data_IF_990426004040
#
_entry.id   IF_990426004040
#
_cell.length_a   1.000
_cell.length_b   1.000
_cell.length_c   1.000
_cell.angle_alpha   90.00
_cell.angle_beta   90.00
_cell.angle_gamma   90.00
#
_symmetry.space_group_name_H-M   'P 1'
#
loop_
_entity.id
_entity.type
_entity.pdbx_description
1 polymer ?
#
# COMPACT_ATOMS: atom_id res chain seq x y z
N UNK A 1 21.56 -16.92 9.02
CA UNK A 1 19.82 -16.88 8.49
C UNK A 1 18.71 -16.67 7.52
N UNK A 2 18.15 -17.28 6.98
CA UNK A 2 17.82 -16.45 5.13
C UNK A 2 17.26 -15.40 5.50
N UNK A 3 17.70 -14.95 4.40
CA UNK A 3 16.68 -13.30 4.10
C UNK A 3 15.57 -13.91 3.33
N UNK A 4 14.28 -12.80 2.97
CA UNK A 4 13.46 -12.89 1.97
C UNK A 4 13.86 -11.98 0.69
N UNK A 5 13.62 -13.21 -0.33
CA UNK A 5 13.66 -12.26 -1.59
C UNK A 5 12.23 -11.90 -2.34
N UNK A 6 11.81 -11.65 -2.84
CA UNK A 6 10.82 -11.26 -3.74
C UNK A 6 11.14 -12.22 -4.91
N UNK A 7 10.10 -13.08 -5.34
CA UNK A 7 9.82 -14.03 -6.48
C UNK A 7 9.24 -13.56 -7.13
N UNK A 8 8.25 -12.77 -7.71
CA UNK A 8 6.99 -12.31 -8.10
C UNK A 8 6.26 -11.46 -7.33
N UNK A 9 5.27 -10.19 -8.46
CA UNK A 9 4.77 -9.04 -7.72
C UNK A 9 3.84 -9.22 -8.98
N UNK A 10 2.60 -9.15 -8.46
CA UNK A 10 1.00 -8.71 -9.45
C UNK A 10 0.71 -7.57 -9.07
N UNK A 11 -0.71 -7.26 -9.87
CA UNK A 11 -1.33 -6.14 -9.30
C UNK A 11 -2.44 -6.23 -10.11
N UNK A 12 -3.69 -5.76 -9.54
CA UNK A 12 -5.10 -5.57 -9.89
C UNK A 12 -5.58 -4.02 -9.75
N UNK A 13 -6.52 -3.60 -11.19
CA UNK A 13 -6.97 -2.53 -10.65
C UNK A 13 -8.55 -2.86 -11.66
N UNK A 14 -9.80 -2.76 -10.47
CA UNK A 14 -11.16 -2.56 -11.46
C UNK A 14 -10.80 -1.72 -12.64
N UNK A 15 -11.79 -2.43 -13.84
CA UNK A 15 -12.37 -1.84 -14.99
C UNK A 15 -12.57 -0.56 -15.02
N UNK A 16 -13.55 -0.41 -14.02
CA UNK A 16 -14.01 1.06 -14.20
C UNK A 16 -13.18 2.18 -13.83
N UNK A 17 -12.57 3.58 -14.46
CA UNK A 17 -12.31 4.58 -14.32
C UNK A 17 -12.73 5.71 -14.05
N UNK A 18 -12.99 6.11 -12.98
CA UNK A 18 -13.30 7.64 -12.51
C UNK A 18 -12.47 8.78 -13.07
N UNK A 19 -13.03 9.53 -13.84
CA UNK A 19 -11.69 10.63 -14.46
C UNK A 19 -12.01 12.19 -13.82
N UNK A 20 -11.35 12.90 -13.29
CA UNK A 20 -11.85 13.87 -12.74
C UNK A 20 -12.52 14.86 -13.41
N UNK A 21 -12.94 14.75 -15.00
CA UNK A 21 -13.93 15.12 -15.80
C UNK A 21 -15.51 14.64 -14.88
N UNK A 22 -15.36 13.36 -14.82
CA UNK A 22 -16.23 12.50 -13.81
C UNK A 22 -16.80 13.00 -12.21
N UNK A 23 -15.69 13.53 -12.14
CA UNK A 23 -15.64 14.00 -10.21
C UNK A 23 -16.42 15.47 -10.59
N UNK A 24 -16.32 16.58 -11.62
CA UNK A 24 -16.36 18.04 -11.69
C UNK A 24 -18.09 17.63 -11.84
N UNK A 25 -18.81 16.62 -12.14
CA UNK A 25 -20.15 16.65 -12.52
C UNK A 25 -20.95 16.11 -11.22
N UNK A 26 -19.44 15.59 -10.42
CA UNK A 26 -20.01 15.39 -8.46
C UNK A 26 -19.93 16.26 -7.63
N UNK A 27 -19.27 17.09 -7.56
CA UNK A 27 -18.46 17.82 -6.59
C UNK A 27 -18.20 19.15 -7.42
N UNK A 28 -18.04 20.11 -6.76
CA UNK A 28 -17.55 21.75 -7.13
C UNK A 28 -15.79 21.50 -7.19
N UNK A 29 -15.65 21.39 -8.17
CA UNK A 29 -13.91 20.62 -8.45
C UNK A 29 -13.67 21.21 -10.09
N UNK A 30 -12.32 20.92 -9.89
CA UNK A 30 -12.08 20.67 -11.45
C UNK A 30 -10.87 20.01 -11.80
N UNK A 31 -10.30 20.01 -12.74
CA UNK A 31 -9.07 19.17 -13.09
C UNK A 31 -8.16 19.59 -12.84
N UNK A 32 -7.61 21.13 -13.02
CA UNK A 32 -6.70 21.60 -12.85
C UNK A 32 -5.91 21.44 -11.77
N UNK A 33 -7.25 22.18 -10.88
CA UNK A 33 -7.42 21.84 -9.48
C UNK A 33 -6.96 20.76 -8.45
N UNK A 34 -7.39 19.75 -9.15
CA UNK A 34 -7.06 18.29 -8.74
C UNK A 34 -5.69 18.21 -9.15
N UNK A 35 -5.26 18.10 -10.56
CA UNK A 35 -3.90 18.15 -10.77
C UNK A 35 -2.57 18.56 -10.14
N UNK A 36 -2.81 19.52 -9.68
CA UNK A 36 -1.86 20.88 -9.45
C UNK A 36 -1.89 20.38 -7.70
N UNK A 37 -2.55 19.93 -7.35
CA UNK A 37 -2.70 19.84 -5.88
C UNK A 37 -2.58 18.10 -5.49
N UNK A 38 -2.83 17.52 -6.36
CA UNK A 38 -2.25 15.90 -6.13
C UNK A 38 -2.02 15.14 -7.07
N UNK A 39 -1.59 15.56 -8.46
CA UNK A 39 -0.59 14.86 -9.13
C UNK A 39 -1.55 13.67 -9.75
N UNK A 40 -3.36 13.68 -9.69
CA UNK A 40 -3.92 13.01 -9.79
C UNK A 40 -5.34 12.98 -10.94
N UNK A 41 -5.00 12.16 -12.52
CA UNK A 41 -6.13 12.22 -13.20
C UNK A 41 -6.89 11.86 -13.48
N UNK A 42 -6.77 10.11 -12.85
CA UNK A 42 -8.53 9.56 -12.50
C UNK A 42 -7.41 8.66 -11.56
N UNK A 43 -9.17 7.65 -11.21
CA UNK A 43 -8.83 6.81 -10.53
C UNK A 43 -9.50 5.07 -11.01
N UNK A 44 -9.35 4.12 -10.39
CA UNK A 44 -9.89 2.86 -10.74
C UNK A 44 -11.28 3.00 -9.51
N UNK A 45 -12.65 2.47 -9.77
CA UNK A 45 -13.24 2.01 -8.94
C UNK A 45 -13.90 1.19 -8.87
N UNK A 46 -13.98 -0.37 -8.01
CA UNK A 46 -14.34 -1.25 -8.29
C UNK A 46 -16.51 -2.10 -8.35
N UNK A 47 -16.00 -2.16 -9.14
CA UNK A 47 -17.39 -2.93 -9.49
C UNK A 47 -18.46 -3.20 -8.37
N UNK A 48 -19.90 -3.72 -8.27
CA UNK A 48 -20.65 -3.72 -7.09
C UNK A 48 -20.57 -5.14 -6.72
N UNK A 49 -19.91 -6.18 -7.21
CA UNK A 49 -19.75 -7.22 -7.45
C UNK A 49 -18.06 -7.59 -6.55
N UNK A 50 -17.43 -6.72 -6.78
CA UNK A 50 -15.85 -6.18 -6.46
C UNK A 50 -15.91 -6.54 -5.35
N UNK A 51 -15.67 -6.98 -4.00
CA UNK A 51 -14.64 -6.56 -2.82
C UNK A 51 -13.32 -6.76 -2.76
N UNK A 52 -12.76 -6.78 -1.75
CA UNK A 52 -11.52 -6.13 -1.32
C UNK A 52 -10.59 -7.65 -1.74
N UNK A 53 -11.52 -8.48 -1.34
CA UNK A 53 -10.85 -9.91 -1.53
C UNK A 53 -10.56 -10.22 -2.64
N UNK A 54 -11.10 -9.74 -3.65
CA UNK A 54 -11.52 -10.06 -4.72
C UNK A 54 -9.94 -9.57 -5.69
N UNK A 55 -10.22 -8.42 -5.44
CA UNK A 55 -9.28 -7.51 -6.07
C UNK A 55 -7.85 -8.04 -5.35
N UNK A 56 -7.20 -8.59 -4.22
CA UNK A 56 -6.36 -8.97 -3.96
C UNK A 56 -5.90 -10.40 -4.21
N UNK A 57 -7.02 -11.24 -4.40
CA UNK A 57 -6.83 -12.66 -5.45
C UNK A 57 -6.50 -12.28 -6.42
N UNK A 58 -6.87 -11.62 -6.95
CA UNK A 58 -6.48 -11.54 -8.82
C UNK A 58 -5.07 -11.02 -8.99
N UNK A 59 -4.80 -10.13 -7.65
CA UNK A 59 -2.88 -9.37 -7.65
C UNK A 59 -2.12 -10.49 -7.50
N UNK A 60 -2.99 -11.29 -6.57
CA UNK A 60 -1.80 -12.68 -5.59
C UNK A 60 -1.47 -13.64 -6.73
N UNK A 61 -2.82 -14.01 -7.55
CA UNK A 61 -2.79 -14.70 -8.95
C UNK A 61 -1.61 -14.53 -9.73
N UNK A 62 -1.24 -13.12 -9.83
CA UNK A 62 -0.41 -12.77 -10.80
C UNK A 62 0.67 -13.02 -10.44
N UNK A 63 0.89 -12.65 -8.90
CA UNK A 63 1.95 -12.62 -8.41
C UNK A 63 2.89 -14.07 -8.05
N UNK A 64 1.40 -15.22 -8.19
CA UNK A 64 2.13 -16.50 -8.46
C UNK A 64 2.52 -16.97 -9.53
N UNK A 65 1.47 -16.60 -10.93
CA UNK A 65 1.97 -16.89 -12.10
C UNK A 65 3.81 -16.47 -12.63
N UNK A 66 3.56 -15.08 -12.41
CA UNK A 66 4.87 -14.11 -12.57
C UNK A 66 6.50 -15.19 -11.96
N UNK A 67 6.08 -15.50 -10.45
CA UNK A 67 6.63 -16.50 -9.83
C UNK A 67 7.28 -17.96 -10.37
N UNK A 68 6.04 -18.44 -11.26
CA UNK A 68 6.03 -19.72 -11.28
C UNK A 68 5.81 -20.41 -10.44
N UNK A 69 5.19 -20.16 -8.99
CA UNK A 69 4.65 -20.74 -8.11
C UNK A 69 3.30 -21.24 -7.92
N UNK A 70 3.34 -22.27 -7.43
CA UNK A 70 1.37 -22.97 -6.76
C UNK A 70 1.06 -21.95 -5.82
N UNK A 71 -0.25 -21.90 -5.53
CA UNK A 71 -0.75 -21.55 -4.42
C UNK A 71 -0.76 -22.42 -3.36
N UNK A 72 -1.06 -23.98 -3.62
CA UNK A 72 -0.49 -24.95 -2.26
C UNK A 72 1.05 -25.01 -1.80
N UNK A 73 1.83 -24.23 -2.57
CA UNK A 73 3.54 -24.25 -1.71
C UNK A 73 3.58 -22.65 -1.07
N UNK A 74 2.22 -21.98 -0.68
CA UNK A 74 2.51 -20.97 0.23
C UNK A 74 2.15 -21.45 1.32
N UNK A 75 2.78 -20.69 2.09
CA UNK A 75 3.14 -21.13 3.79
C UNK A 75 2.16 -19.75 4.19
N UNK A 76 2.07 -18.60 4.19
CA UNK A 76 1.40 -17.53 4.94
C UNK A 76 1.25 -16.45 3.88
N UNK A 77 -0.05 -16.26 4.05
CA UNK A 77 -0.93 -14.61 3.54
C UNK A 77 -1.14 -14.02 4.30
N UNK A 78 -0.46 -12.55 4.37
CA UNK A 78 -0.75 -11.11 4.95
C UNK A 78 -1.23 -10.34 3.93
N UNK A 79 -2.59 -9.85 4.19
CA UNK A 79 -3.28 -8.76 3.74
C UNK A 79 -3.04 -7.45 4.18
N UNK A 80 -2.40 -6.28 3.86
CA UNK A 80 -2.67 -5.01 4.46
C UNK A 80 -3.78 -4.31 3.75
N UNK A 81 -5.04 -4.20 4.57
CA UNK A 81 -6.31 -3.52 4.26
C UNK A 81 -7.00 -2.76 5.50
N UNK A 82 -7.58 -2.12 5.37
CA UNK A 82 -8.77 -0.76 6.49
C UNK A 82 -10.03 -1.90 5.85
N UNK A 83 -10.59 -1.75 4.23
CA UNK A 83 -11.48 -2.17 3.57
C UNK A 83 -11.86 -3.46 3.40
N UNK A 84 -11.77 -4.07 4.59
CA UNK A 84 -11.87 -5.62 4.22
C UNK A 84 -13.24 -6.29 3.58
N UNK A 85 -13.05 -6.93 3.86
CA UNK A 85 -14.94 -7.98 2.79
C UNK A 85 -16.21 -7.56 4.36
N UNK A 86 -15.34 -7.87 5.38
CA UNK A 86 -16.18 -7.70 6.62
C UNK A 86 -15.41 -7.80 7.54
N UNK A 87 -15.89 -7.30 9.27
CA UNK A 87 -15.05 -7.15 10.42
C UNK A 87 -14.54 -8.58 10.62
N UNK A 88 -14.82 -9.59 10.21
CA UNK A 88 -14.24 -10.70 10.66
C UNK A 88 -15.09 -11.94 9.78
N UNK A 89 -14.55 -12.70 9.41
CA UNK A 89 -13.26 -13.45 8.96
C UNK A 89 -11.99 -12.06 8.53
N UNK A 90 -10.68 -12.46 8.46
CA UNK A 90 -10.11 -11.64 7.67
C UNK A 90 -10.45 -11.51 6.62
N UNK A 91 -10.23 -10.83 5.63
CA UNK A 91 -9.93 -10.56 4.27
C UNK A 91 -9.02 -11.46 3.59
N UNK A 92 -7.69 -11.57 4.29
CA UNK A 92 -6.90 -12.44 4.27
C UNK A 92 -7.49 -14.32 3.97
N UNK A 93 -8.64 -14.63 4.96
CA UNK A 93 -9.25 -15.29 4.63
C UNK A 93 -9.92 -15.82 3.53
N UNK A 94 -10.81 -14.79 3.06
CA UNK A 94 -11.15 -15.14 1.63
C UNK A 94 -10.06 -15.13 0.23
N UNK A 95 -8.87 -14.38 0.30
CA UNK A 95 -7.69 -14.73 -0.59
C UNK A 95 -7.34 -16.08 -0.31
N UNK A 96 -7.29 -16.58 1.01
CA UNK A 96 -7.16 -17.79 0.79
C UNK A 96 -7.91 -19.12 0.08
N UNK A 97 -9.07 -19.06 0.41
CA UNK A 97 -10.10 -19.89 -0.17
C UNK A 97 -10.22 -19.77 -1.77
N UNK A 98 -10.20 -18.13 -2.07
CA UNK A 98 -10.02 -17.62 -3.51
C UNK A 98 -9.06 -18.24 -4.79
N UNK A 99 -7.73 -18.31 -4.12
CA UNK A 99 -6.53 -18.71 -4.69
C UNK A 99 -6.21 -20.00 -4.46
N UNK A 100 -6.89 -21.00 -3.50
CA UNK A 100 -7.14 -22.38 -3.56
C UNK A 100 -5.60 -23.06 -2.20
N UNK A 101 -4.89 -21.65 -1.47
CA UNK A 101 -3.72 -21.37 -0.73
C UNK A 101 -4.04 -22.16 0.28
N UNK A 102 -4.32 -23.53 0.37
CA UNK A 102 -5.03 -24.31 1.37
C UNK A 102 -3.93 -25.02 2.86
N UNK A 103 -2.98 -24.99 2.53
CA UNK A 103 -1.83 -24.89 3.51
C UNK A 103 -1.16 -23.50 3.82
N UNK A 104 -1.52 -22.33 3.83
CA UNK A 104 -1.28 -20.85 4.26
C UNK A 104 -1.88 -20.26 5.61
N UNK A 105 -1.55 -20.54 6.35
CA UNK A 105 -2.11 -19.26 7.57
C UNK A 105 -2.20 -18.02 7.60
N UNK A 106 -3.02 -17.34 7.58
CA UNK A 106 -3.64 -15.98 6.71
C UNK A 106 -4.32 -15.23 8.04
N UNK A 107 -4.02 -13.86 7.76
CA UNK A 107 -4.64 -12.56 8.94
C UNK A 107 -4.28 -11.35 7.76
N UNK A 108 -5.00 -10.03 8.35
CA UNK A 108 -4.76 -8.79 8.05
C UNK A 108 -4.18 -8.41 8.86
N UNK A 109 -3.23 -7.02 8.46
CA UNK A 109 -2.83 -6.07 9.41
C UNK A 109 -3.30 -4.55 9.09
N UNK A 110 -3.71 -3.89 10.05
CA UNK A 110 -4.66 -2.49 9.87
C UNK A 110 -3.65 -1.51 10.49
N UNK A 111 -2.85 -1.33 9.24
CA UNK A 111 -1.74 -0.70 9.55
C UNK A 111 -2.22 0.90 8.75
N UNK A 112 -3.39 0.98 7.72
CA UNK A 112 -4.06 1.79 6.73
C UNK A 112 -2.32 1.81 5.52
N UNK A 113 -2.50 2.97 4.76
CA UNK A 113 -1.84 3.02 3.83
C UNK A 113 0.09 2.45 3.84
N UNK A 114 0.24 2.28 5.02
CA UNK A 114 1.74 1.25 5.66
C UNK A 114 1.25 -0.27 5.93
N UNK A 115 0.24 -0.56 5.44
CA UNK A 115 -0.14 -1.88 5.65
C UNK A 115 0.73 -2.75 4.58
N UNK A 116 1.13 -2.15 3.70
CA UNK A 116 2.07 -3.36 3.07
C UNK A 116 3.62 -3.51 3.03
N UNK A 117 4.10 -2.49 4.08
CA UNK A 117 5.05 -2.13 4.60
C UNK A 117 5.21 -3.14 5.97
N UNK A 118 4.25 -2.81 6.77
CA UNK A 118 3.83 -3.55 8.04
C UNK A 118 4.12 -5.23 7.10
N UNK A 119 3.27 -5.64 6.46
CA UNK A 119 3.24 -6.89 5.89
C UNK A 119 4.17 -7.44 5.35
N UNK A 120 5.20 -6.70 4.77
CA UNK A 120 6.48 -6.86 4.30
C UNK A 120 7.08 -7.28 5.67
N UNK A 121 7.56 -6.50 6.18
CA UNK A 121 7.92 -6.95 7.37
C UNK A 121 8.20 -7.73 8.11
N UNK A 122 6.89 -7.90 9.00
CA UNK A 122 5.96 -9.31 9.09
C UNK A 122 6.53 -10.33 8.82
N UNK A 123 6.32 -11.05 7.31
CA UNK A 123 6.52 -11.78 6.31
C UNK A 123 7.88 -12.52 6.26
N UNK A 124 9.03 -11.00 5.70
CA UNK A 124 10.33 -11.50 6.48
C UNK A 124 10.59 -11.91 8.10
N UNK A 125 10.66 -11.68 9.23
CA UNK A 125 10.49 -12.35 10.18
C UNK A 125 9.98 -13.59 10.61
N UNK A 126 9.00 -13.97 9.78
CA UNK A 126 8.69 -15.37 10.08
C UNK A 126 9.44 -16.34 8.58
N UNK A 127 9.90 -15.49 7.50
CA UNK A 127 10.82 -16.51 6.50
C UNK A 127 12.48 -16.62 7.35
N UNK A 128 12.92 -15.42 8.08
CA UNK A 128 13.83 -15.19 8.56
C UNK A 128 14.36 -16.42 10.12
N UNK A 129 12.93 -16.68 10.58
CA UNK A 129 13.31 -17.71 11.65
C UNK A 129 12.69 -19.28 10.69
N UNK A 130 12.40 -19.34 9.49
CA UNK A 130 12.15 -20.43 8.99
C UNK A 130 10.78 -21.02 9.60
N UNK A 131 9.99 -20.39 10.07
CA UNK A 131 8.67 -20.86 10.26
C UNK A 131 7.87 -20.79 9.06
N UNK A 132 8.48 -20.23 7.90
CA UNK A 132 7.49 -20.11 6.34
C UNK A 132 9.06 -19.97 5.69
N UNK A 133 8.86 -20.67 4.29
CA UNK A 133 9.49 -20.82 3.01
C UNK A 133 9.17 -19.46 2.20
N UNK A 134 7.64 -19.63 2.21
CA UNK A 134 7.02 -18.30 1.03
C UNK A 134 6.17 -17.80 1.57
N UNK A 135 5.58 -16.07 1.50
CA UNK A 135 4.83 -15.77 2.37
C UNK A 135 4.64 -14.88 0.88
N UNK A 136 2.87 -14.53 0.82
CA UNK A 136 2.15 -13.67 -0.54
C UNK A 136 1.86 -12.22 0.69
N UNK A 137 2.12 -11.57 0.67
CA UNK A 137 2.03 -10.17 1.14
C UNK A 137 1.66 -9.05 0.17
N UNK A 138 -0.03 -8.71 0.77
CA UNK A 138 -0.81 -8.27 -0.70
C UNK A 138 -1.05 -6.96 0.56
N UNK A 139 -1.17 -5.61 -0.27
CA UNK A 139 -2.19 -4.21 0.08
C UNK A 139 -3.40 -4.53 -1.44
N UNK A 140 -4.17 -4.14 -0.56
CA UNK A 140 -5.72 -4.19 -1.06
C UNK A 140 -6.47 -3.23 -0.77
N UNK A 141 -7.36 -2.62 -1.57
CA UNK A 141 -8.32 -1.51 -0.93
C UNK A 141 -9.62 -1.42 -1.89
N UNK A 142 -11.08 -1.26 -1.24
CA UNK A 142 -12.13 -0.56 -1.79
C UNK A 142 -12.31 0.77 -1.06
N UNK A 143 -11.31 1.33 -1.46
CA UNK A 143 -11.76 3.06 -0.20
C UNK A 143 -12.44 3.53 -1.22
N UNK A 144 -13.25 3.41 -2.38
CA UNK A 144 -14.47 4.27 -2.86
C UNK A 144 -15.33 4.23 -2.01
N UNK A 145 -15.63 2.91 -1.49
CA UNK A 145 -17.10 2.56 -0.90
C UNK A 145 -17.40 3.19 0.69
N UNK A 146 -15.95 3.90 1.20
CA UNK A 146 -15.42 4.55 2.21
C UNK A 146 -15.64 6.35 2.46
N UNK A 147 -15.51 6.90 1.22
CA UNK A 147 -14.81 8.30 0.30
C UNK A 147 -16.81 8.74 0.81
N UNK A 148 -16.67 9.90 0.93
CA UNK A 148 -17.82 11.13 0.75
C UNK A 148 -17.48 11.66 0.05
N UNK A 149 -18.72 11.30 -1.26
CA UNK A 149 -18.46 11.63 -2.59
C UNK A 149 -18.92 13.34 -3.14
N UNK A 150 -19.61 13.95 -1.71
CA UNK A 150 -20.09 15.45 -1.45
C UNK A 150 -18.61 16.20 -0.40
N UNK A 151 -17.90 15.09 -0.59
CA UNK A 151 -16.57 15.91 0.41
C UNK A 151 -15.65 16.41 -0.47
N UNK A 152 -14.78 17.52 -1.32
CA UNK A 152 -14.08 17.91 -2.28
C UNK A 152 -12.91 17.20 -1.79
N UNK A 153 -12.38 17.66 -0.41
CA UNK A 153 -10.98 17.21 0.39
C UNK A 153 -10.44 15.78 0.06
N UNK A 154 -11.83 15.03 0.34
CA UNK A 154 -11.57 13.59 -0.04
C UNK A 154 -11.75 12.59 -1.27
N UNK A 155 -13.09 13.50 -1.91
CA UNK A 155 -13.23 12.62 -3.08
C UNK A 155 -12.64 12.31 -4.07
N UNK A 156 -11.25 13.31 -4.22
CA UNK A 156 -10.55 13.54 -5.25
C UNK A 156 -9.12 12.65 -5.09
N UNK A 157 -9.11 12.17 -3.96
CA UNK A 157 -8.08 11.41 -3.86
C UNK A 157 -7.74 9.97 -4.14
N UNK A 158 -8.70 9.17 -3.32
CA UNK A 158 -9.00 7.87 -3.24
C UNK A 158 -9.08 6.92 -4.54
N UNK A 159 -8.61 5.63 -5.02
CA UNK A 159 -9.07 4.83 -5.82
C UNK A 159 -9.12 3.53 -5.15
N UNK A 160 -9.37 2.51 -5.62
CA UNK A 160 -9.45 0.92 -5.10
C UNK A 160 -8.76 0.18 -6.32
N UNK A 161 -7.74 -0.46 -5.90
CA UNK A 161 -6.88 -1.73 -6.36
C UNK A 161 -5.95 -2.74 -5.54
N UNK A 162 -5.81 -3.68 -5.91
CA UNK A 162 -4.62 -4.81 -5.24
C UNK A 162 -3.18 -4.71 -6.02
N UNK A 163 -2.34 -4.86 -5.31
CA UNK A 163 -0.54 -5.23 -5.40
C UNK A 163 -0.33 -6.05 -4.51
N UNK A 164 0.28 -7.19 -5.13
CA UNK A 164 1.12 -8.63 -4.31
C UNK A 164 2.35 -8.77 -4.37
N UNK A 165 2.70 -9.38 -3.07
CA UNK A 165 4.02 -9.99 -3.58
C UNK A 165 4.70 -10.99 -3.28
N UNK A 166 5.10 -11.98 -4.24
CA UNK A 166 5.20 -13.15 -3.21
C UNK A 166 7.27 -13.37 -2.53
N UNK A 167 7.02 -13.46 -1.59
CA UNK A 167 8.31 -13.19 -1.06
C UNK A 167 8.88 -15.26 -0.55
N UNK A 168 10.18 -15.43 -0.84
CA UNK A 168 10.65 -16.32 -0.49
C UNK A 168 11.76 -16.31 0.19
N UNK A 169 12.75 -17.56 0.85
CA UNK A 169 13.72 -17.59 1.35
C UNK A 169 14.60 -17.83 0.49
N UNK A 170 15.86 -17.28 0.52
CA UNK A 170 17.15 -17.10 0.07
C UNK A 170 18.57 -17.43 1.02
N UNK A 171 19.37 -18.24 0.79
CA UNK A 171 20.22 -17.82 1.81
C UNK A 171 21.65 -16.97 1.02
N UNK A 172 21.41 -16.30 -0.16
CA UNK A 172 22.11 -15.26 -0.97
C UNK A 172 22.54 -14.53 0.07
N UNK A 173 23.64 -14.40 0.36
CA UNK A 173 23.99 -12.71 1.26
C UNK A 173 23.76 -11.58 0.38
N UNK A 174 23.39 -10.85 1.18
CA UNK A 174 22.52 -9.12 0.36
C UNK A 174 22.38 -8.81 -0.73
N UNK A 175 21.69 -10.23 -0.69
CA UNK A 175 19.96 -9.99 -1.43
C UNK A 175 19.17 -9.81 -1.02
N UNK A 176 17.51 -9.52 -1.48
CA UNK A 176 16.31 -9.36 -0.45
C UNK A 176 15.82 -8.23 0.52
N UNK A 177 15.06 -8.18 1.45
CA UNK A 177 14.80 -7.03 2.51
C UNK A 177 16.62 -7.33 3.51
N UNK A 178 17.19 -5.73 2.97
CA UNK A 178 18.15 -5.42 4.14
C UNK A 178 17.56 -4.98 5.67
N UNK A 179 16.74 -4.08 5.54
CA UNK A 179 16.48 -3.85 6.66
C UNK A 179 14.79 -2.83 6.41
N UNK A 180 14.49 -2.85 7.88
CA UNK A 180 13.14 -2.43 7.78
C UNK A 180 13.28 -1.73 8.87
N UNK A 181 12.31 -0.57 8.87
CA UNK A 181 11.77 0.32 10.31
C UNK A 181 10.76 0.91 10.56
N UNK A 182 9.88 0.26 11.44
CA UNK A 182 8.04 0.24 11.51
C UNK A 182 7.74 1.28 12.76
N UNK A 183 7.24 2.48 12.99
CA UNK A 183 6.84 3.59 13.79
C UNK A 183 5.48 3.79 14.08
N UNK A 184 4.71 4.01 14.70
CA UNK A 184 3.59 4.50 14.87
C UNK A 184 3.34 5.31 16.40
N UNK A 185 2.64 6.40 15.72
CA UNK A 185 2.11 7.76 16.97
C UNK A 185 0.41 7.61 17.00
N UNK A 186 0.37 7.01 18.42
CA UNK A 186 -1.20 7.14 18.64
C UNK A 186 -1.72 8.12 19.12
N UNK A 187 -0.82 9.40 19.44
CA UNK A 187 -1.14 11.02 19.47
C UNK A 187 -1.70 11.46 18.35
N UNK A 188 -1.72 11.14 17.47
CA UNK A 188 -2.29 11.44 15.70
C UNK A 188 -3.65 10.91 15.18
N UNK A 189 -4.25 9.77 16.06
CA UNK A 189 -5.29 8.73 15.73
C UNK A 189 -6.36 9.68 15.29
N UNK A 190 -6.58 10.79 15.51
CA UNK A 190 -7.90 11.82 15.28
C UNK A 190 -7.43 12.60 13.35
N UNK A 191 -6.33 12.65 13.09
CA UNK A 191 -5.77 13.68 12.01
C UNK A 191 -6.39 12.42 10.80
N UNK A 192 -6.27 11.35 10.73
CA UNK A 192 -6.84 10.73 9.00
C UNK A 192 -7.99 9.51 9.54
N UNK A 193 -8.84 8.88 9.11
CA UNK A 193 -9.44 7.79 10.01
C UNK A 193 -11.05 7.48 9.31
N UNK A 194 -11.23 6.82 9.20
CA UNK A 194 -12.86 6.04 9.18
C UNK A 194 -13.61 5.78 11.00
N UNK A 195 -13.99 6.46 11.49
CA UNK A 195 -13.95 6.72 13.24
C UNK A 195 -15.65 5.89 13.60
N UNK A 196 -16.57 6.09 12.36
CA UNK A 196 -17.25 4.99 12.67
C UNK A 196 -17.95 3.62 12.36
N UNK A 197 -18.58 2.93 12.98
CA UNK A 197 -18.87 1.32 12.25
C UNK A 197 -18.02 0.93 13.22
N UNK A 198 -17.63 1.22 14.24
CA UNK A 198 -16.36 0.46 15.43
C UNK A 198 -16.92 0.63 16.61
N UNK A 199 -16.20 -0.36 17.70
CA UNK A 199 -16.77 -0.57 18.86
C UNK A 199 -16.67 1.14 19.49
N UNK A 200 -16.38 2.08 19.60
CA UNK A 200 -15.56 3.36 19.93
C UNK A 200 -17.05 3.79 19.04
N UNK A 201 -17.83 3.86 18.21
CA UNK A 201 -18.89 4.49 17.22
C UNK A 201 -19.58 3.35 16.80
N UNK A 202 -20.57 2.61 17.28
CA UNK A 202 -21.42 1.26 16.36
C UNK A 202 -22.35 1.77 16.02
N UNK A 203 -22.31 1.23 14.64
CA UNK A 203 -23.38 1.47 13.18
C UNK A 203 -24.87 2.08 14.23
N UNK A 204 -25.10 3.24 13.90
CA UNK A 204 -26.37 3.60 13.58
C UNK A 204 -26.54 5.00 12.99
N UNK A 205 -28.43 4.66 13.09
CA UNK A 205 -28.54 5.56 12.12
C UNK A 205 -27.94 7.03 11.77
N UNK A 206 -28.10 8.19 13.01
CA UNK A 206 -27.44 8.96 13.82
C UNK A 206 -26.02 8.87 13.43
N UNK A 207 -25.01 7.88 13.43
CA UNK A 207 -23.69 7.83 12.74
C UNK A 207 -23.96 8.02 11.32
N UNK A 208 -24.43 7.27 10.53
CA UNK A 208 -25.00 6.99 9.09
C UNK A 208 -25.23 8.64 8.70
N UNK A 209 -26.30 8.97 9.22
CA UNK A 209 -26.76 10.21 8.83
C UNK A 209 -25.23 11.64 8.90
N UNK A 210 -24.75 11.25 9.69
CA UNK A 210 -23.23 12.33 9.69
C UNK A 210 -22.09 11.28 9.28
N UNK A 211 -22.67 10.85 8.23
CA UNK A 211 -21.44 10.29 7.83
C UNK A 211 -19.96 9.76 8.35
N UNK A 212 -20.10 8.98 9.27
CA UNK A 212 -19.56 8.70 10.02
C UNK A 212 -18.71 7.40 10.15
N UNK A 213 -19.00 6.44 9.42
CA UNK A 213 -18.58 5.41 8.18
C UNK A 213 -17.35 5.69 7.04
N UNK A 214 -17.23 7.35 6.91
CA UNK A 214 -16.99 7.41 5.68
C UNK A 214 -15.66 8.40 6.34
N UNK A 215 -14.33 8.42 5.21
CA UNK A 215 -12.84 8.41 5.51
C UNK A 215 -13.23 10.55 5.72
N UNK A 216 -12.43 10.75 6.64
CA UNK A 216 -12.02 12.05 7.39
C UNK A 216 -10.65 12.28 7.33
N UNK A 217 -10.29 13.53 7.11
CA UNK A 217 -9.04 13.73 7.00
C UNK A 217 -8.45 15.07 7.51
N UNK A 218 -7.71 15.80 7.87
CA UNK A 218 -7.06 16.91 8.23
C UNK A 218 -6.14 17.11 7.44
N UNK A 219 -6.19 17.33 5.93
CA UNK A 219 -5.37 17.18 5.07
C UNK A 219 -4.16 18.25 5.20
N UNK A 220 -4.13 19.19 5.66
CA UNK A 220 -2.48 20.22 6.35
C UNK A 220 -1.78 19.50 7.26
N UNK A 221 -2.25 18.65 8.25
CA UNK A 221 -1.94 17.97 8.95
C UNK A 221 -1.13 16.65 8.64
N UNK A 222 -1.70 16.08 7.90
CA UNK A 222 -0.96 15.04 7.13
C UNK A 222 0.38 15.51 6.18
N UNK A 223 -0.24 16.28 5.32
CA UNK A 223 1.00 16.96 4.90
C UNK A 223 2.52 16.93 5.34
N UNK A 224 2.02 18.16 6.58
CA UNK A 224 2.64 18.27 7.43
C UNK A 224 3.85 17.06 7.77
N UNK A 225 2.57 16.18 8.84
CA UNK A 225 3.93 14.85 8.77
C UNK A 225 4.20 14.17 8.13
N UNK A 226 3.52 13.54 7.32
CA UNK A 226 4.28 13.09 6.29
C UNK A 226 5.77 12.91 5.21
N UNK A 227 5.54 14.76 4.92
CA UNK A 227 6.60 15.05 4.41
C UNK A 227 7.95 15.60 5.50
N UNK A 228 7.57 15.70 7.07
CA UNK A 228 9.16 15.06 7.94
C UNK A 228 9.05 13.58 8.08
N UNK A 229 8.38 13.15 7.91
CA UNK A 229 8.57 11.37 8.66
C UNK A 229 9.20 10.90 7.75
N UNK A 230 8.58 10.78 6.76
CA UNK A 230 8.69 9.40 5.21
C UNK A 230 10.58 9.92 5.27
N UNK A 231 11.30 11.42 5.06
CA UNK A 231 12.70 10.81 4.56
C UNK A 231 12.87 10.85 5.96
N UNK A 232 12.76 11.48 6.92
CA UNK A 232 13.35 10.76 8.56
C UNK A 232 13.57 8.93 8.08
N UNK A 233 12.36 8.08 8.23
CA UNK A 233 12.51 6.77 8.33
C UNK A 233 13.12 5.99 7.15
N UNK A 234 13.14 6.45 5.61
CA UNK A 234 13.46 6.31 4.95
C UNK A 234 15.45 6.16 5.17
N UNK A 235 16.33 7.65 5.60
CA UNK A 235 17.03 8.13 6.24
C UNK A 235 18.16 6.41 7.05
N UNK A 236 17.05 6.92 8.59
CA UNK A 236 17.17 5.62 9.34
C UNK A 236 17.26 4.57 9.15
N UNK A 237 16.42 3.65 7.91
CA UNK A 237 16.44 2.43 7.83
C UNK A 237 17.35 2.21 6.40
N UNK A 238 17.84 3.06 5.63
CA UNK A 238 19.16 2.91 4.90
C UNK A 238 20.61 3.22 5.95
N UNK A 239 20.90 3.86 6.96
CA UNK A 239 21.69 3.60 7.46
C UNK A 239 21.50 2.05 8.46
N UNK A 240 20.38 1.38 8.71
CA UNK A 240 20.62 0.48 9.09
C UNK A 240 20.96 -0.91 8.04
N UNK A 241 20.86 -0.41 7.51
CA UNK A 241 21.15 -1.45 5.84
C UNK A 241 22.77 -1.00 5.72
N UNK A 242 23.80 -0.20 6.54
CA UNK A 242 24.82 0.59 5.94
C UNK A 242 25.13 1.47 4.83
N UNK A 243 23.85 1.43 4.24
CA UNK A 243 23.40 2.34 3.14
C UNK A 243 23.31 4.12 3.49
N UNK A 244 23.28 4.60 2.45
CA UNK A 244 22.98 6.01 2.16
C UNK A 244 22.08 6.48 1.06
N UNK A 245 21.57 7.85 0.81
CA UNK A 245 20.81 8.48 -0.04
C UNK A 245 21.30 8.16 -1.46
N UNK A 246 22.79 8.10 -1.40
CA UNK A 246 23.39 8.02 -2.54
C UNK A 246 23.55 6.59 -3.55
N UNK A 247 23.55 5.72 -2.25
CA UNK A 247 23.50 4.37 -3.49
C UNK A 247 22.04 3.66 -3.32
N UNK A 248 21.00 4.38 -3.08
CA UNK A 248 19.66 4.58 -4.07
C UNK A 248 19.09 4.28 -5.56
N UNK A 249 18.63 2.82 -6.16
CA UNK A 249 18.35 3.20 -7.49
C UNK A 249 17.11 3.35 -7.94
N UNK A 250 15.99 3.06 -6.81
CA UNK A 250 15.07 3.45 -7.18
C UNK A 250 14.28 3.41 -5.61
N UNK A 251 13.26 4.30 -5.91
CA UNK A 251 12.23 4.37 -4.87
C UNK A 251 10.99 4.24 -5.40
N UNK A 252 10.29 3.35 -4.41
CA UNK A 252 9.05 2.85 -3.99
C UNK A 252 7.91 3.13 -2.92
N UNK A 253 7.03 3.89 -3.54
CA UNK A 253 6.50 4.70 -1.86
C UNK A 253 5.42 4.63 -2.25
N UNK A 254 4.45 4.72 -0.92
CA UNK A 254 2.89 5.34 -1.29
C UNK A 254 2.67 5.86 -1.63
N UNK A 255 1.75 5.85 -2.78
CA UNK A 255 1.44 6.93 -3.68
C UNK A 255 0.25 7.41 -2.92
N UNK A 256 0.64 8.81 -1.71
CA UNK A 256 -0.36 9.57 -0.88
C UNK A 256 -0.83 10.63 -1.74
N UNK A 257 0.39 11.32 -2.60
CA UNK A 257 0.18 12.36 -3.25
C UNK A 257 1.48 12.86 -3.86
N UNK A 258 1.42 13.37 -4.79
CA UNK A 258 2.52 13.64 -5.60
C UNK A 258 3.66 15.23 -4.83
N UNK A 259 2.91 15.62 -4.14
CA UNK A 259 3.82 17.36 -3.63
C UNK A 259 4.15 16.42 -2.39
N UNK A 260 3.79 15.22 -2.01
CA UNK A 260 4.81 14.73 -0.73
C UNK A 260 5.41 13.74 -0.97
N UNK A 261 5.69 13.22 -2.39
CA UNK A 261 6.48 12.36 -3.03
C UNK A 261 7.62 13.37 -3.17
N UNK A 262 7.27 13.92 -3.82
CA UNK A 262 8.41 15.43 -3.85
C UNK A 262 9.06 15.28 -3.47
N UNK A 263 8.32 15.97 -2.49
CA UNK A 263 9.32 17.13 -1.27
C UNK A 263 10.21 15.79 0.22
N UNK A 264 9.39 14.69 -0.16
CA UNK A 264 10.70 13.42 0.32
C UNK A 264 11.57 13.53 -0.20
N UNK A 265 11.44 13.31 -1.29
CA UNK A 265 12.89 12.87 -2.66
C UNK A 265 13.62 14.00 -2.33
N UNK A 266 13.05 15.52 -2.51
CA UNK A 266 14.15 17.09 -2.23
C UNK A 266 14.77 16.56 -0.83
N UNK A 267 13.94 16.16 0.02
CA UNK A 267 14.49 16.41 1.83
C UNK A 267 16.00 15.37 1.58
N UNK A 268 15.34 13.82 0.55
CA UNK A 268 16.63 13.01 0.90
C UNK A 268 18.00 13.48 -0.11
N UNK A 269 17.65 14.33 -1.03
CA UNK A 269 18.48 14.01 -1.81
C UNK A 269 18.58 13.28 -3.05
N UNK A 270 17.47 12.36 -3.25
CA UNK A 270 17.14 11.24 -4.61
C UNK A 270 16.26 11.97 -5.59
N UNK A 271 16.82 12.14 -7.01
CA UNK A 271 16.74 12.49 -8.10
C UNK A 271 14.92 11.98 -8.59
N UNK A 272 13.97 12.50 -9.12
CA UNK A 272 12.84 12.53 -9.20
C UNK A 272 12.58 11.07 -10.19
N UNK A 273 13.42 10.66 -11.08
CA UNK A 273 13.59 9.93 -11.81
C UNK A 273 13.81 8.66 -11.98
N UNK A 274 14.49 8.56 -10.31
CA UNK A 274 14.41 7.33 -9.48
C UNK A 274 13.28 6.60 -8.62
N UNK A 275 12.31 7.77 -8.42
CA UNK A 275 11.32 7.04 -8.04
C UNK A 275 9.81 6.80 -8.80
N UNK A 276 9.29 6.02 -8.76
CA UNK A 276 8.26 4.97 -9.56
C UNK A 276 7.19 6.08 -9.24
N UNK A 277 6.83 6.59 -10.04
CA UNK A 277 5.34 7.76 -9.76
C UNK A 277 3.66 7.13 -10.57
N UNK A 278 3.06 6.77 -10.16
CA UNK A 278 1.82 6.51 -11.19
C UNK A 278 0.54 6.73 -10.33
N UNK A 279 0.35 7.65 -8.95
CA UNK A 279 -0.46 8.15 -8.61
C UNK A 279 -1.68 9.10 -9.95
N UNK A 280 -1.10 9.39 -10.84
CA UNK A 280 -2.24 9.93 -11.92
C UNK A 280 -2.81 9.52 -12.74
N UNK A 281 -2.69 8.08 -12.32
CA UNK A 281 -3.91 6.95 -12.99
C UNK A 281 -4.00 5.93 -12.01
N UNK A 282 -4.07 5.95 -10.54
CA UNK A 282 -4.42 4.94 -9.70
C UNK A 282 -5.32 6.02 -9.11
N UNK A 283 -4.50 7.01 -8.59
CA UNK A 283 -4.79 8.03 -7.43
C UNK A 283 -4.65 7.25 -5.98
N UNK A 284 -4.71 7.71 -4.75
CA UNK A 284 -4.30 6.99 -3.93
C UNK A 284 -5.16 5.93 -3.15
N UNK A 285 -4.35 4.61 -3.63
CA UNK A 285 -4.99 3.10 -2.93
C UNK A 285 -4.50 2.51 -1.63
N UNK A 286 -4.17 3.24 -0.72
CA UNK A 286 -3.70 3.09 0.36
C UNK A 286 -2.96 2.12 0.38
N UNK A 287 -2.71 1.15 0.98
CA UNK A 287 -1.61 -0.28 1.16
C UNK A 287 -1.31 -0.88 -0.33
N UNK A 288 -2.45 -0.82 -0.97
CA UNK A 288 -2.10 -1.65 -2.57
C UNK A 288 -0.84 -0.70 -3.41
N UNK A 289 -0.94 0.71 -3.50
CA UNK A 289 0.10 1.63 -3.97
C UNK A 289 1.27 1.23 -4.46
N UNK A 290 2.04 1.00 -2.93
CA UNK A 290 3.63 0.58 -3.12
C UNK A 290 3.60 -0.69 -4.09
N UNK A 291 2.93 -1.75 -3.77
CA UNK A 291 3.28 -3.09 -4.16
C UNK A 291 2.74 -2.82 -6.09
N UNK A 292 1.98 -2.38 -6.45
CA UNK A 292 1.80 -1.97 -7.70
C UNK A 292 2.58 -1.06 -8.44
N UNK A 293 3.16 -0.12 -7.32
CA UNK A 293 4.16 0.76 -8.31
C UNK A 293 5.45 -0.27 -8.45
N UNK A 294 6.02 -1.34 -7.31
CA UNK A 294 6.80 -2.20 -7.67
C UNK A 294 6.82 -3.41 -8.54
N UNK A 295 5.41 -3.58 -9.21
CA UNK A 295 5.20 -4.64 -9.90
C UNK A 295 5.32 -3.96 -11.60
N UNK A 296 4.64 -2.77 -11.50
CA UNK A 296 4.68 -2.01 -12.94
C UNK A 296 6.49 -1.39 -13.02
N UNK A 297 7.30 -1.56 -11.56
CA UNK A 297 8.85 -1.34 -12.04
C UNK A 297 9.54 -2.52 -13.00
N UNK A 298 8.73 -3.66 -12.22
CA UNK A 298 9.56 -4.96 -12.19
C UNK A 298 9.06 -5.47 -14.02
N UNK A 299 7.41 -5.77 -14.12
CA UNK A 299 7.34 -5.89 -15.35
C UNK A 299 7.95 -4.90 -16.11
N UNK A 300 7.93 -3.91 -16.43
CA UNK A 300 8.66 -3.05 -17.51
C UNK A 300 9.64 -3.12 -17.54
N UNK A 301 10.62 -4.08 -16.96
CA UNK A 301 12.29 -4.22 -16.97
C UNK A 301 13.04 -3.06 -16.42
N UNK A 302 12.67 -2.32 -15.78
CA UNK A 302 13.35 -1.23 -14.57
C UNK A 302 13.88 -1.65 -13.72
N UNK A 303 13.62 -3.07 -12.82
CA UNK A 303 14.52 -3.29 -11.67
C UNK A 303 15.82 -4.36 -12.13
N UNK A 304 16.96 -4.16 -12.16
CA UNK A 304 18.07 -5.06 -12.28
C UNK A 304 18.39 -5.59 -10.85
N UNK A 305 19.02 -7.17 -11.46
CA UNK A 305 20.10 -7.66 -10.17
C UNK A 305 20.70 -6.94 -9.36
N UNK A 306 20.56 -6.19 -8.20
CA UNK A 306 21.91 -5.66 -7.12
C UNK A 306 20.81 -4.13 -7.11
N UNK A 307 20.11 -3.52 -7.78
CA UNK A 307 19.48 -2.45 -7.52
C UNK A 307 19.17 -2.74 -5.71
N UNK A 308 19.14 -1.00 -5.48
CA UNK A 308 18.69 -0.61 -4.37
C UNK A 308 17.69 -0.27 -4.04
N UNK A 309 16.45 -0.74 -3.40
CA UNK A 309 14.76 -0.32 -3.88
C UNK A 309 14.99 0.47 -2.63
N UNK A 310 14.37 1.89 -2.13
CA UNK A 310 13.97 2.12 -1.14
C UNK A 310 12.52 2.43 -0.98
N UNK A 311 11.93 1.90 -0.11
CA UNK A 311 10.46 1.80 0.26
C UNK A 311 9.94 2.91 1.37
N UNK A 312 9.31 3.42 1.42
CA UNK A 312 7.99 4.38 2.15
C UNK A 312 7.09 4.14 2.57
N UNK A 313 5.96 4.23 3.45
CA UNK A 313 4.73 4.42 3.77
C UNK A 313 4.10 5.28 4.56
N UNK A 314 3.19 5.96 4.41
CA UNK A 314 2.78 6.48 5.67
C UNK A 314 1.08 6.64 5.64
N UNK A 315 0.41 6.25 6.82
CA UNK A 315 -0.78 5.78 6.70
C UNK A 315 -1.30 6.19 8.28
N UNK A 316 -2.94 6.42 8.18
CA UNK A 316 -3.67 6.46 9.98
C UNK A 316 -3.14 5.77 10.81
N UNK A 317 -3.00 6.09 11.60
CA UNK A 317 -3.03 5.86 12.85
C UNK A 317 -2.22 7.31 14.11
N UNK A 318 -1.08 7.91 13.54
CA UNK A 318 -0.17 7.80 12.19
C UNK A 318 0.68 6.56 12.04
N UNK A 319 0.70 5.38 11.58
CA UNK A 319 1.48 4.39 11.29
C UNK A 319 2.19 4.71 10.06
N UNK A 320 3.63 4.36 10.11
CA UNK A 320 4.49 4.83 9.03
C UNK A 320 6.04 3.57 9.47
N UNK A 321 6.78 3.74 7.79
CA UNK A 321 7.62 2.68 8.09
C UNK A 321 8.81 3.02 6.79
N UNK A 322 10.00 2.57 6.62
CA UNK A 322 10.82 2.35 5.59
C UNK A 322 11.39 1.37 5.24
N UNK A 323 11.62 1.06 4.25
CA UNK A 323 12.10 -0.80 4.03
C UNK A 323 13.31 -0.49 3.04
N UNK A 324 14.46 -1.32 2.83
CA UNK A 324 15.84 -1.45 1.91
C UNK A 324 15.42 -2.73 1.50
N UNK A 325 15.43 -2.86 0.10
CA UNK A 325 15.44 -3.87 -0.53
C UNK A 325 16.77 -4.00 -1.50
N UNK A 326 17.56 -5.15 -1.89
CA UNK A 326 18.41 -5.21 -2.74
C UNK A 326 17.87 -6.41 -3.50
N UNK A 327 17.16 -5.82 -5.16
CA UNK A 327 16.33 -6.41 -6.05
C UNK A 327 17.14 -8.26 -6.49
#
# INVERSE_FOLDING_TARGET
MPNSIVLGTGSYAPERVLTNADLEKIVATNSEWIVSRTGIRERHVAGDHEATSDLAAAAARQALENAGVSAAEVDMIVVGTVTGDTPTPSCAAFVQDLIGARNAFCFDVAAACAGSIYGLTIADQFIRSGMVRRALVIGAETLSRFVDWGNRETCVLFGDAAGAMLLGATEEEGHGLLAATLRTDGSMTGILGIFGGGSRQPVSQEMLADNGNKIRMRGREVYRVATRLLPEVVAETLAKAGLSAADVDHVICHQANQRIIESALDTLGVPREKCWINIDRFGNTSSASMPISLDEAHRGGKLKRGDVIAMMAIGAGMSWGGAVLRW
#
